data_IF_201914907399
#
_entry.id   IF_201914907399
#
_cell.length_a   1.000
_cell.length_b   1.000
_cell.length_c   1.000
_cell.angle_alpha   90.00
_cell.angle_beta   90.00
_cell.angle_gamma   90.00
#
_symmetry.space_group_name_H-M   'P 1'
#
loop_
_entity.id
_entity.type
_entity.pdbx_description
1 polymer ?
#
# COMPACT_ATOMS: atom_id res chain seq x y z
N UNK A 1 69.36 -16.52 -21.96
CA UNK A 1 69.75 -15.29 -21.15
C UNK A 1 68.93 -14.16 -21.60
N UNK A 2 67.88 -13.87 -20.25
CA UNK A 2 68.15 -12.36 -20.59
C UNK A 2 66.46 -11.82 -21.75
N UNK A 3 65.36 -12.28 -20.68
CA UNK A 3 64.15 -10.76 -20.25
C UNK A 3 63.71 -9.90 -21.36
N UNK A 4 62.54 -9.19 -21.67
CA UNK A 4 61.55 -7.97 -21.42
C UNK A 4 61.38 -7.99 -22.73
N UNK A 5 60.27 -7.75 -23.28
CA UNK A 5 58.77 -6.89 -22.56
C UNK A 5 58.06 -6.22 -23.68
N UNK A 6 56.84 -5.76 -23.24
CA UNK A 6 55.73 -4.41 -23.66
C UNK A 6 55.45 -4.48 -25.12
N UNK A 7 53.87 -4.38 -24.78
CA UNK A 7 53.23 -3.76 -25.58
C UNK A 7 52.96 -3.40 -26.88
N UNK A 8 51.89 -3.87 -27.67
CA UNK A 8 51.15 -2.67 -28.60
C UNK A 8 49.17 -3.33 -28.77
N UNK A 9 48.79 -2.42 -28.36
CA UNK A 9 47.65 -1.48 -29.09
C UNK A 9 46.62 -2.27 -30.68
N UNK A 10 45.63 -2.42 -30.58
CA UNK A 10 43.55 -1.36 -29.96
C UNK A 10 43.50 -1.78 -32.16
N UNK A 11 42.91 -1.89 -32.83
CA UNK A 11 40.92 -1.79 -31.95
C UNK A 11 40.18 -2.36 -33.74
N UNK A 12 38.92 -2.84 -33.33
CA UNK A 12 37.73 -2.23 -33.66
C UNK A 12 36.84 -3.69 -34.39
N UNK A 13 36.11 -3.99 -34.29
CA UNK A 13 34.71 -3.08 -33.59
C UNK A 13 33.57 -4.50 -33.16
N UNK A 14 32.77 -4.04 -32.35
CA UNK A 14 31.95 -4.51 -31.31
C UNK A 14 31.01 -3.32 -31.43
N UNK A 15 29.68 -3.70 -32.59
CA UNK A 15 28.62 -2.59 -31.94
C UNK A 15 27.42 -2.66 -30.79
N UNK A 16 27.89 -1.91 -29.90
CA UNK A 16 26.91 -2.08 -28.61
C UNK A 16 25.28 -2.03 -28.88
N UNK A 17 24.20 -2.53 -28.98
CA UNK A 17 23.05 -2.95 -28.95
C UNK A 17 22.78 -2.43 -27.95
N UNK A 18 22.57 -0.92 -27.56
CA UNK A 18 21.91 -0.34 -26.15
C UNK A 18 20.47 -0.70 -26.18
N UNK A 19 19.65 -1.83 -25.22
CA UNK A 19 18.74 -2.12 -25.33
C UNK A 19 18.02 -1.39 -23.69
N UNK A 20 17.65 0.25 -23.95
CA UNK A 20 17.05 0.79 -22.92
C UNK A 20 16.32 -0.19 -21.75
N UNK A 21 16.90 -0.24 -20.86
CA UNK A 21 15.86 -1.15 -19.89
C UNK A 21 14.62 -0.59 -19.34
N UNK A 22 13.38 -0.72 -19.09
CA UNK A 22 12.55 0.27 -18.66
C UNK A 22 13.04 0.25 -17.04
N UNK A 23 13.00 0.92 -16.48
CA UNK A 23 13.35 1.10 -15.14
C UNK A 23 12.38 0.95 -14.31
N UNK A 24 11.97 -0.41 -14.15
CA UNK A 24 10.88 0.07 -13.21
C UNK A 24 10.89 0.21 -12.26
N UNK A 25 10.83 1.32 -11.83
CA UNK A 25 10.85 2.06 -10.05
C UNK A 25 10.02 0.98 -9.41
N UNK A 26 10.25 -0.05 -8.83
CA UNK A 26 9.56 -0.75 -7.90
C UNK A 26 9.45 0.20 -6.49
N UNK A 27 8.19 0.77 -6.13
CA UNK A 27 8.50 1.94 -4.81
C UNK A 27 8.15 0.59 -3.47
N UNK A 28 9.72 0.43 -3.21
CA UNK A 28 9.54 0.05 -1.95
C UNK A 28 8.92 0.92 -0.84
N UNK A 29 7.63 0.13 -0.49
CA UNK A 29 6.92 0.09 0.59
C UNK A 29 7.31 -0.91 1.67
N UNK A 30 7.14 -0.04 2.83
CA UNK A 30 6.87 -1.02 3.95
C UNK A 30 5.73 -1.62 4.54
N UNK A 31 5.52 -2.78 4.89
CA UNK A 31 4.10 -3.61 5.15
C UNK A 31 5.07 -3.52 6.98
N UNK A 32 4.09 -2.88 7.91
CA UNK A 32 3.97 -2.08 9.08
C UNK A 32 3.19 -2.95 9.87
N UNK A 33 2.31 -3.15 9.76
CA UNK A 33 1.28 -4.36 10.67
C UNK A 33 0.71 -4.95 9.76
N UNK A 34 0.44 -6.53 10.65
CA UNK A 34 -0.35 -7.28 10.34
C UNK A 34 -1.55 -7.71 11.82
N UNK A 35 -2.59 -7.25 11.69
CA UNK A 35 -3.62 -7.99 12.80
C UNK A 35 -4.37 -9.14 12.03
N UNK A 36 -4.40 -10.34 12.85
CA UNK A 36 -5.67 -11.50 12.83
C UNK A 36 -6.53 -11.26 13.49
N UNK A 37 -8.04 -11.38 13.24
CA UNK A 37 -8.83 -12.26 14.15
C UNK A 37 -9.97 -12.65 13.65
N UNK A 38 -10.94 -13.12 14.08
CA UNK A 38 -12.04 -14.01 13.93
C UNK A 38 -13.56 -13.38 13.94
N UNK A 39 -14.56 -13.44 13.14
CA UNK A 39 -15.68 -13.02 14.06
C UNK A 39 -16.66 -14.05 13.99
N UNK A 40 -17.80 -13.72 14.66
CA UNK A 40 -18.80 -15.00 15.41
C UNK A 40 -19.09 -15.84 14.20
N UNK A 41 -19.38 -15.19 12.96
CA UNK A 41 -19.75 -16.08 11.21
C UNK A 41 -18.69 -17.23 10.64
N UNK A 42 -17.30 -17.11 11.61
CA UNK A 42 -16.35 -17.63 11.36
C UNK A 42 -15.60 -17.50 10.13
N UNK A 43 -15.56 -15.86 9.90
CA UNK A 43 -14.70 -14.87 9.10
C UNK A 43 -13.51 -14.61 9.81
N UNK A 44 -12.29 -14.80 8.98
CA UNK A 44 -11.05 -14.19 9.32
C UNK A 44 -10.45 -12.90 8.63
N UNK A 45 -10.15 -11.70 8.98
CA UNK A 45 -9.84 -10.97 8.92
C UNK A 45 -8.64 -10.33 9.21
N UNK A 46 -8.11 -10.20 8.13
CA UNK A 46 -6.29 -9.73 8.47
C UNK A 46 -6.02 -8.29 7.66
N UNK A 47 -5.76 -7.54 8.95
CA UNK A 47 -5.78 -6.26 8.56
C UNK A 47 -4.03 -5.54 8.03
N UNK A 48 -3.78 -4.91 7.34
CA UNK A 48 -2.66 -4.92 6.91
C UNK A 48 -2.24 -3.52 6.48
N UNK A 49 -1.08 -2.77 7.07
CA UNK A 49 -1.00 -1.41 6.91
C UNK A 49 0.72 -1.29 5.40
N UNK A 50 0.49 -0.75 4.50
CA UNK A 50 1.28 -0.64 3.90
C UNK A 50 1.63 0.96 3.36
N UNK A 51 3.19 1.38 3.49
CA UNK A 51 3.42 2.64 3.48
C UNK A 51 4.01 2.57 2.26
N UNK A 52 3.77 3.72 1.59
CA UNK A 52 4.82 4.54 0.50
C UNK A 52 5.05 5.62 0.67
N UNK A 53 6.64 5.38 0.29
CA UNK A 53 7.48 6.04 0.41
C UNK A 53 6.93 7.41 -0.73
N UNK A 54 6.69 9.00 -0.35
CA UNK A 54 6.38 9.91 -1.03
C UNK A 54 7.92 10.85 -1.02
N UNK A 55 8.53 11.11 -2.05
CA UNK A 55 9.75 12.17 -2.07
C UNK A 55 8.73 13.04 -2.47
N UNK A 56 8.95 14.49 -1.92
CA UNK A 56 8.31 15.48 -2.33
C UNK A 56 9.93 17.28 -2.22
N UNK A 57 9.39 17.63 -3.00
CA UNK A 57 10.39 18.94 -2.85
C UNK A 57 9.71 19.90 -1.75
N UNK A 58 8.41 20.06 -1.33
CA UNK A 58 7.84 20.88 -0.43
C UNK A 58 8.96 21.18 1.05
N UNK A 59 8.51 22.20 1.27
CA UNK A 59 8.63 22.50 2.82
C UNK A 59 8.03 21.68 3.89
N UNK A 60 7.25 21.02 3.71
CA UNK A 60 6.10 20.00 4.25
C UNK A 60 6.44 18.26 3.91
N UNK A 61 6.34 17.56 4.54
CA UNK A 61 6.67 16.33 4.36
C UNK A 61 5.78 15.70 3.89
N UNK A 62 5.67 14.60 2.92
CA UNK A 62 3.78 14.32 2.60
C UNK A 62 4.34 12.98 2.82
N UNK A 63 3.62 12.06 3.22
CA UNK A 63 3.55 10.28 2.88
C UNK A 63 2.11 10.12 2.69
N UNK A 64 2.16 8.83 2.00
CA UNK A 64 1.20 8.23 1.28
C UNK A 64 1.04 6.46 1.61
N UNK A 65 0.01 6.26 2.38
CA UNK A 65 0.03 4.48 2.79
C UNK A 65 -1.81 4.04 2.64
N UNK A 66 -1.71 2.74 2.58
CA UNK A 66 -2.93 2.11 2.38
C UNK A 66 -2.91 1.13 3.49
N UNK A 67 -4.07 1.24 3.91
CA UNK A 67 -4.59 0.34 5.07
C UNK A 67 -5.48 -0.94 4.20
N UNK A 68 -5.33 -2.26 3.79
CA UNK A 68 -6.20 -3.42 3.49
C UNK A 68 -6.67 -3.73 4.79
N UNK A 69 -8.14 -4.42 4.75
CA UNK A 69 -8.74 -5.61 5.44
C UNK A 69 -9.24 -6.79 4.19
N UNK A 70 -8.31 -7.71 4.25
CA UNK A 70 -8.74 -9.25 3.61
C UNK A 70 -9.38 -9.83 4.43
N UNK A 71 -10.98 -10.36 4.16
CA UNK A 71 -11.91 -11.23 4.58
C UNK A 71 -12.00 -12.57 4.11
N UNK A 72 -11.57 -13.47 4.93
CA UNK A 72 -11.86 -14.83 4.58
C UNK A 72 -12.66 -15.92 5.19
N UNK A 73 -13.12 -17.34 4.17
CA UNK A 73 -13.72 -17.96 4.35
C UNK A 73 -13.21 -19.60 4.46
N UNK A 74 -12.04 -19.73 5.26
CA UNK A 74 -11.39 -20.69 5.65
C UNK A 74 -10.22 -20.56 4.64
N UNK A 75 -9.69 -20.97 3.70
CA UNK A 75 -8.59 -20.71 2.49
C UNK A 75 -8.83 -19.70 1.86
N UNK A 76 -10.65 -19.50 1.28
CA UNK A 76 -11.29 -18.62 0.06
C UNK A 76 -10.96 -17.33 0.93
N UNK A 77 -10.46 -16.06 -0.41
CA UNK A 77 -10.99 -14.64 -0.06
C UNK A 77 -12.28 -14.17 -0.38
N UNK A 78 -13.35 -14.00 0.23
CA UNK A 78 -14.32 -13.26 0.50
C UNK A 78 -14.40 -11.29 -0.51
N UNK A 79 -13.78 -10.95 0.46
CA UNK A 79 -13.78 -9.67 -0.19
C UNK A 79 -11.99 -9.13 -0.11
N UNK A 80 -11.50 -8.21 -0.07
CA UNK A 80 -10.84 -7.50 -0.05
C UNK A 80 -11.08 -5.97 -0.33
N UNK A 81 -10.83 -5.10 1.09
CA UNK A 81 -11.22 -3.41 0.95
C UNK A 81 -10.00 -2.79 1.20
N UNK A 82 -9.95 -1.82 0.86
CA UNK A 82 -8.19 -0.92 1.12
C UNK A 82 -8.95 0.46 1.18
N UNK A 83 -8.18 1.23 2.33
CA UNK A 83 -8.58 2.97 2.47
C UNK A 83 -7.05 3.36 2.06
N UNK A 84 -6.60 4.30 1.09
CA UNK A 84 -5.68 4.79 0.46
C UNK A 84 -6.04 6.64 1.04
N UNK A 85 -4.75 7.15 1.37
CA UNK A 85 -4.62 8.34 1.88
C UNK A 85 -3.32 8.98 2.21
N UNK A 86 -3.29 10.02 1.95
CA UNK A 86 -2.04 11.09 1.45
C UNK A 86 -2.32 11.93 2.95
N UNK A 87 -1.35 12.14 3.29
CA UNK A 87 -1.34 13.01 4.66
C UNK A 87 0.07 14.19 4.51
N UNK A 88 0.13 15.47 5.03
CA UNK A 88 1.05 16.18 5.32
C UNK A 88 1.58 15.87 6.84
N UNK A 89 2.70 16.20 7.16
CA UNK A 89 3.34 16.52 8.37
C UNK A 89 4.20 17.32 8.26
N UNK A 90 4.63 17.88 9.76
CA UNK A 90 5.69 18.84 9.87
C UNK A 90 6.59 19.06 11.14
N UNK A 91 6.40 17.76 11.96
CA UNK A 91 7.49 17.07 13.05
C UNK A 91 6.48 17.64 14.27
N UNK A 92 5.15 19.17 13.93
CA UNK A 92 4.25 19.81 14.99
C UNK A 92 3.33 19.28 15.03
N UNK A 93 2.57 19.33 13.79
CA UNK A 93 0.79 18.84 13.55
C UNK A 93 1.02 17.86 12.23
N UNK A 94 -0.27 17.27 11.48
CA UNK A 94 -0.12 16.48 10.62
C UNK A 94 -1.66 16.13 10.16
N UNK A 95 -1.75 16.60 8.66
CA UNK A 95 -3.17 16.22 8.11
C UNK A 95 -3.51 15.46 7.06
N UNK A 96 -4.99 14.81 6.87
CA UNK A 96 -4.88 14.26 5.32
C UNK A 96 -4.97 15.09 4.61
N UNK A 97 -4.66 15.07 2.88
CA UNK A 97 -4.67 16.05 2.01
C UNK A 97 -5.57 15.01 1.62
N UNK A 98 -5.71 13.49 1.28
CA UNK A 98 -6.20 12.70 0.27
C UNK A 98 -6.80 11.80 0.72
N UNK A 99 -7.79 11.07 0.20
CA UNK A 99 -8.49 9.72 0.55
C UNK A 99 -9.06 9.25 -1.13
N UNK A 100 -8.92 8.03 -0.92
CA UNK A 100 -8.91 6.93 -1.99
C UNK A 100 -9.47 5.75 -1.37
N UNK A 101 -10.10 4.73 -2.23
CA UNK A 101 -10.70 3.23 -1.68
C UNK A 101 -10.80 2.79 -2.82
N UNK A 102 -10.47 1.15 -2.97
CA UNK A 102 -10.78 0.07 -3.81
C UNK A 102 -11.07 -1.13 -2.93
N UNK A 103 -11.82 -1.82 -3.47
CA UNK A 103 -12.56 -3.07 -2.58
C UNK A 103 -12.15 -4.06 -4.47
N UNK A 104 -12.64 -5.34 -3.69
CA UNK A 104 -12.59 -6.62 -4.84
C UNK A 104 -13.81 -7.72 -3.75
N UNK A 105 -14.57 -8.15 -4.12
CA UNK A 105 -15.62 -9.32 -3.31
C UNK A 105 -15.75 -10.91 -4.52
N UNK A 106 -15.95 -11.68 -3.74
CA UNK A 106 -15.66 -12.61 -4.35
C UNK A 106 -17.32 -13.49 -3.72
N UNK A 107 -17.42 -14.77 -4.34
CA UNK A 107 -18.12 -15.77 -3.56
C UNK A 107 -19.63 -15.60 -3.60
N UNK A 108 -20.27 -14.35 -4.61
CA UNK A 108 -20.92 -13.66 -4.19
C UNK A 108 -21.60 -12.80 -3.07
N UNK A 109 -20.98 -12.76 -2.72
CA UNK A 109 -20.79 -11.66 -1.77
C UNK A 109 -20.79 -9.98 -2.60
N UNK A 110 -21.81 -8.90 -2.14
CA UNK A 110 -21.54 -7.79 -2.57
C UNK A 110 -20.99 -6.49 -1.91
N UNK A 111 -20.33 -6.16 -1.55
CA UNK A 111 -19.86 -4.76 -1.45
C UNK A 111 -20.65 -3.12 -1.75
N UNK A 112 -21.48 -3.06 -0.47
CA UNK A 112 -22.40 -1.91 -0.19
C UNK A 112 -22.03 -0.78 0.96
N UNK A 113 -23.01 0.76 0.30
CA UNK A 113 -22.85 1.51 1.66
C UNK A 113 -21.89 2.27 2.18
N UNK A 114 -20.48 2.32 1.25
CA UNK A 114 -19.37 3.48 1.03
C UNK A 114 -19.91 4.56 1.57
N UNK A 115 -18.80 4.72 2.88
CA UNK A 115 -18.68 6.05 3.55
C UNK A 115 -17.43 6.22 3.85
N UNK A 116 -16.49 6.88 3.22
CA UNK A 116 -14.84 7.59 2.89
C UNK A 116 -15.19 9.17 3.75
N UNK A 117 -14.56 9.69 5.00
CA UNK A 117 -14.23 10.68 5.56
C UNK A 117 -13.14 10.87 6.26
N UNK A 118 -12.68 12.06 6.59
CA UNK A 118 -11.82 12.42 7.70
C UNK A 118 -11.88 13.15 9.11
N UNK A 119 -11.15 13.07 9.92
CA UNK A 119 -10.70 13.90 11.02
C UNK A 119 -9.57 14.37 11.05
N UNK A 120 -9.18 15.49 11.64
CA UNK A 120 -7.57 16.14 11.40
C UNK A 120 -7.05 15.39 10.96
N UNK A 121 -6.14 14.38 11.66
CA UNK A 121 -4.61 13.60 10.88
C UNK A 121 -5.03 11.94 10.84
N UNK A 122 -6.84 11.53 10.53
CA UNK A 122 -7.20 10.21 10.55
C UNK A 122 -8.09 10.33 9.09
N UNK A 123 -8.07 9.51 8.25
CA UNK A 123 -9.00 8.98 7.35
C UNK A 123 -9.82 7.45 7.40
N UNK A 124 -10.91 7.84 7.64
CA UNK A 124 -11.80 6.86 7.59
C UNK A 124 -12.54 5.95 6.83
N UNK A 125 -12.76 4.66 6.27
CA UNK A 125 -13.67 4.34 5.95
C UNK A 125 -14.58 3.49 6.54
N UNK A 126 -15.61 3.63 6.25
CA UNK A 126 -17.27 2.50 6.52
C UNK A 126 -17.78 1.88 5.62
N UNK A 127 -18.52 0.47 5.29
CA UNK A 127 -18.89 0.15 4.42
C UNK A 127 -19.72 -1.34 5.30
N UNK A 128 -20.69 -2.24 3.79
CA UNK A 128 -21.10 -3.41 4.38
C UNK A 128 -20.65 -4.56 3.45
N UNK A 129 -20.42 -5.64 3.84
CA UNK A 129 -20.38 -6.87 2.99
C UNK A 129 -21.77 -7.46 2.70
N UNK A 130 -22.31 -7.61 2.03
CA UNK A 130 -23.34 -8.58 2.02
C UNK A 130 -23.64 -9.86 0.82
N UNK A 131 -24.35 -11.10 1.80
CA UNK A 131 -24.48 -12.18 0.86
C UNK A 131 -25.77 -12.65 1.10
N UNK A 132 -26.26 -13.05 0.43
CA UNK A 132 -27.38 -13.52 0.25
C UNK A 132 -28.27 -15.00 1.63
N UNK A 133 -26.80 -15.38 1.97
CA UNK A 133 -27.08 -16.47 3.12
C UNK A 133 -26.54 -16.12 4.70
N UNK A 134 -26.11 -14.83 4.40
CA UNK A 134 -25.15 -14.35 5.78
C UNK A 134 -25.56 -13.44 6.33
N UNK A 135 -25.68 -12.86 7.48
CA UNK A 135 -25.43 -11.72 8.41
C UNK A 135 -24.72 -10.75 7.54
N UNK A 136 -24.91 -9.34 6.70
CA UNK A 136 -23.88 -8.17 6.45
C UNK A 136 -22.66 -8.25 7.55
N UNK A 137 -21.32 -7.92 7.04
CA UNK A 137 -20.41 -7.85 7.57
C UNK A 137 -20.14 -6.33 7.88
N UNK A 138 -20.00 -5.68 9.32
CA UNK A 138 -19.31 -4.45 8.57
C UNK A 138 -17.90 -4.48 8.24
N UNK A 139 -17.60 -3.43 7.60
CA UNK A 139 -16.49 -3.12 6.99
C UNK A 139 -15.84 -1.54 7.71
N UNK A 140 -15.46 -1.70 8.22
CA UNK A 140 -14.30 -0.32 9.21
C UNK A 140 -13.00 -0.57 9.21
N UNK A 141 -12.29 0.77 8.19
CA UNK A 141 -10.92 0.88 8.26
C UNK A 141 -10.57 2.28 8.98
N UNK A 142 -9.58 2.81 9.36
CA UNK A 142 -8.88 3.63 9.50
C UNK A 142 -7.15 3.77 9.05
N UNK A 143 -7.15 4.88 9.05
CA UNK A 143 -5.40 4.86 8.79
C UNK A 143 -5.07 6.57 9.44
N UNK A 144 -4.42 7.15 10.17
CA UNK A 144 -3.63 7.76 10.73
C UNK A 144 -2.16 8.41 10.42
N UNK A 145 -2.11 9.28 10.16
CA UNK A 145 -0.38 10.19 10.44
C UNK A 145 -0.24 10.46 11.34
N UNK A 146 0.89 10.43 12.26
CA UNK A 146 1.34 11.12 13.13
C UNK A 146 2.17 12.71 12.95
N UNK A 147 2.31 13.41 13.99
CA UNK A 147 3.36 15.00 13.18
C UNK A 147 4.54 14.00 12.73
N UNK A 148 5.52 12.84 13.40
CA UNK A 148 6.24 12.58 13.32
C UNK A 148 6.41 11.92 11.80
N UNK A 149 5.34 11.61 11.37
CA UNK A 149 5.21 11.17 9.60
C UNK A 149 5.24 9.25 10.19
N UNK A 150 4.69 8.88 10.90
CA UNK A 150 4.38 7.31 11.52
C UNK A 150 2.69 7.17 11.17
N UNK A 151 2.66 6.10 10.37
CA UNK A 151 1.26 5.83 9.76
C UNK A 151 1.08 4.84 10.74
N UNK A 152 -0.57 4.43 11.41
CA UNK A 152 -1.30 3.64 12.07
C UNK A 152 -2.56 3.72 11.43
#
# INVERSE_FOLDING_TARGET
MKTKGILALLMGGMIAIGTALPCSAAEAGIETTTVVYQLENGITVEETIWEASISTFAAESQKRGTAYKTYRRGSDVIATVSLTATFWYDGSDSGVVSTDSSYSVYDGWSYTNESIWDSGNTAYLSAELTNLFIKSIDVSLSLSCSPSGQLS
#
